data_IF_978383538174
#
_entry.id   IF_978383538174
#
_cell.length_a   1.000
_cell.length_b   1.000
_cell.length_c   1.000
_cell.angle_alpha   90.00
_cell.angle_beta   90.00
_cell.angle_gamma   90.00
#
_symmetry.space_group_name_H-M   'P 1'
#
loop_
_entity.id
_entity.type
_entity.pdbx_description
1 polymer ?
#
# COMPACT_ATOMS: atom_id res chain seq x y z
N UNK A 1 -6.74 -18.82 -6.45
CA UNK A 1 -6.07 -19.26 -7.67
C UNK A 1 -5.74 -17.63 -8.41
N UNK A 2 -6.34 -16.76 -8.16
CA UNK A 2 -6.05 -15.36 -8.94
C UNK A 2 -5.04 -15.33 -8.39
N UNK A 3 -4.57 -14.63 -7.30
CA UNK A 3 -3.40 -14.56 -6.36
C UNK A 3 -2.66 -15.09 -6.69
N UNK A 4 -2.09 -16.39 -6.57
CA UNK A 4 -0.81 -16.97 -6.81
C UNK A 4 -0.63 -16.96 -8.99
N UNK A 5 -1.71 -16.66 -9.29
CA UNK A 5 -0.91 -16.25 -11.05
C UNK A 5 -0.63 -15.06 -11.21
N UNK A 6 -1.23 -13.97 -10.58
CA UNK A 6 -0.35 -12.96 -10.11
C UNK A 6 1.20 -12.92 -9.55
N UNK A 7 1.30 -13.59 -8.56
CA UNK A 7 2.49 -13.82 -8.00
C UNK A 7 3.26 -14.33 -8.93
N UNK A 8 3.44 -15.49 -9.77
CA UNK A 8 3.73 -15.86 -10.89
C UNK A 8 4.23 -14.92 -11.82
N UNK A 9 2.96 -14.30 -12.53
CA UNK A 9 3.27 -13.66 -13.64
C UNK A 9 4.12 -12.06 -13.23
N UNK A 10 3.79 -11.61 -11.94
CA UNK A 10 4.06 -10.45 -11.46
C UNK A 10 5.52 -9.97 -11.60
N UNK A 11 6.03 -10.42 -11.31
CA UNK A 11 7.83 -10.67 -11.39
C UNK A 11 8.32 -10.65 -13.11
N UNK A 12 7.80 -11.61 -13.33
CA UNK A 12 8.15 -11.47 -14.87
C UNK A 12 7.69 -10.43 -16.07
N UNK A 13 6.73 -10.28 -15.75
CA UNK A 13 5.99 -9.33 -17.00
C UNK A 13 6.25 -8.35 -16.80
N UNK A 14 6.77 -7.44 -15.14
CA UNK A 14 7.30 -6.10 -14.89
C UNK A 14 8.18 -5.44 -15.10
N UNK A 15 9.72 -6.49 -15.56
CA UNK A 15 10.67 -5.99 -15.44
C UNK A 15 11.54 -6.27 -13.89
N UNK A 16 12.59 -5.06 -14.17
CA UNK A 16 13.21 -5.33 -12.29
C UNK A 16 11.84 -4.58 -11.06
N UNK A 17 11.22 -4.03 -11.70
CA UNK A 17 9.89 -3.29 -10.28
C UNK A 17 9.24 -4.85 -10.21
N UNK A 18 9.13 -5.54 -11.32
CA UNK A 18 8.00 -7.00 -11.01
C UNK A 18 8.62 -7.64 -9.86
N UNK A 19 10.13 -7.73 -10.21
CA UNK A 19 10.98 -8.37 -8.93
C UNK A 19 11.03 -7.82 -7.91
N UNK A 20 10.98 -6.33 -7.60
CA UNK A 20 10.88 -5.71 -6.68
C UNK A 20 9.99 -5.72 -5.39
N UNK A 21 8.51 -6.14 -6.61
CA UNK A 21 7.58 -5.57 -5.84
C UNK A 21 7.32 -7.06 -5.34
N UNK A 22 7.41 -7.78 -5.86
CA UNK A 22 7.32 -9.30 -5.21
C UNK A 22 8.61 -9.69 -4.39
N UNK A 23 9.79 -9.16 -3.90
CA UNK A 23 10.40 -9.10 -3.06
C UNK A 23 11.65 -10.45 -3.53
N UNK A 24 11.63 -10.80 -4.62
CA UNK A 24 12.31 -11.60 -5.69
C UNK A 24 13.51 -11.34 -6.15
N UNK A 25 13.91 -10.33 -5.90
CA UNK A 25 14.77 -9.57 -6.65
C UNK A 25 16.23 -9.34 -5.49
N UNK A 26 17.23 -9.69 -6.37
CA UNK A 26 18.79 -9.60 -5.52
C UNK A 26 19.32 -8.68 -5.90
N UNK A 27 19.46 -7.21 -4.91
CA UNK A 27 19.84 -5.97 -4.64
C UNK A 27 21.41 -5.71 -4.23
N UNK A 28 21.20 -6.29 -3.05
CA UNK A 28 22.76 -6.15 -1.96
C UNK A 28 23.41 -7.70 -2.62
N UNK A 29 24.86 -6.98 -2.18
CA UNK A 29 25.73 -8.51 -2.35
C UNK A 29 25.54 -9.35 -1.82
N UNK A 30 24.54 -9.59 -0.67
CA UNK A 30 24.60 -11.01 -0.24
C UNK A 30 23.24 -11.60 -0.40
N UNK A 31 22.59 -10.58 -1.47
CA UNK A 31 21.44 -11.52 -2.29
C UNK A 31 19.90 -11.30 -1.82
N UNK A 32 19.87 -9.72 -1.16
CA UNK A 32 18.97 -9.40 0.12
C UNK A 32 18.11 -8.38 -1.15
N UNK A 33 16.71 -8.90 -1.12
CA UNK A 33 15.92 -7.73 -2.46
C UNK A 33 15.96 -6.70 -1.40
N UNK A 34 16.18 -5.24 -2.60
CA UNK A 34 15.83 -3.85 -2.71
C UNK A 34 14.63 -3.47 -1.52
N UNK A 35 13.57 -4.06 -1.24
CA UNK A 35 12.65 -3.45 -0.19
C UNK A 35 13.14 -3.96 0.93
N UNK A 36 13.31 -5.26 1.16
CA UNK A 36 13.59 -5.89 2.48
C UNK A 36 15.05 -4.87 2.90
N UNK A 37 16.40 -4.31 2.36
CA UNK A 37 17.46 -3.73 2.25
C UNK A 37 16.90 -2.21 2.68
N UNK A 38 15.85 -1.40 2.36
CA UNK A 38 15.22 -0.26 2.38
C UNK A 38 14.14 -0.10 3.58
N UNK A 39 13.95 -1.22 4.20
CA UNK A 39 12.96 -1.63 5.51
C UNK A 39 13.63 -1.59 6.33
N UNK A 40 15.23 -1.71 5.88
CA UNK A 40 16.21 -2.22 7.58
C UNK A 40 16.63 -0.77 8.31
N UNK A 41 16.52 -1.12 9.38
CA UNK A 41 16.54 0.58 10.19
C UNK A 41 18.48 0.39 10.37
N UNK A 42 19.11 -0.25 10.16
CA UNK A 42 20.26 0.08 10.26
C UNK A 42 21.05 0.46 8.62
N UNK A 43 19.68 0.82 8.01
CA UNK A 43 20.08 1.19 6.41
C UNK A 43 19.71 2.64 6.25
N UNK A 44 20.68 3.64 5.46
CA UNK A 44 20.42 4.67 5.10
C UNK A 44 19.07 5.19 4.54
N UNK A 45 18.22 4.14 4.47
CA UNK A 45 16.78 4.23 3.75
C UNK A 45 15.54 4.52 4.87
N UNK A 46 15.92 3.46 5.68
CA UNK A 46 15.42 3.73 6.55
C UNK A 46 15.39 4.65 7.94
N UNK A 47 16.67 5.27 7.83
CA UNK A 47 17.27 6.28 9.10
C UNK A 47 16.79 7.43 8.60
N UNK A 48 17.06 7.65 7.11
CA UNK A 48 16.54 8.84 6.33
C UNK A 48 15.12 8.97 6.23
N UNK A 49 13.91 7.95 6.40
CA UNK A 49 12.89 8.11 6.56
C UNK A 49 12.32 8.29 8.32
N UNK A 50 13.06 8.10 9.43
CA UNK A 50 13.37 8.45 10.75
C UNK A 50 13.71 10.00 10.89
N UNK A 51 14.08 10.63 9.94
CA UNK A 51 14.16 12.37 9.94
C UNK A 51 13.34 12.68 9.78
N UNK A 52 12.09 12.09 8.94
CA UNK A 52 10.73 12.89 8.29
C UNK A 52 9.63 13.59 9.76
N UNK A 53 9.97 14.38 10.05
CA UNK A 53 8.80 14.80 11.36
C UNK A 53 7.47 14.25 11.13
N UNK A 54 6.92 13.52 9.69
CA UNK A 54 5.64 13.67 9.34
C UNK A 54 5.81 12.61 8.58
N UNK A 55 5.62 11.34 8.67
CA UNK A 55 5.40 9.92 7.54
C UNK A 55 3.81 9.79 7.48
N UNK A 56 3.22 10.30 6.57
CA UNK A 56 1.94 9.80 6.35
C UNK A 56 1.77 9.47 5.30
N UNK A 57 1.15 7.71 5.04
CA UNK A 57 0.63 7.27 4.48
C UNK A 57 -1.22 7.22 4.45
N UNK A 58 -2.15 6.88 3.13
CA UNK A 58 -2.98 6.86 2.81
C UNK A 58 -3.81 5.54 2.25
N UNK A 59 -4.65 4.56 3.01
CA UNK A 59 -4.91 3.75 2.41
C UNK A 59 -6.52 3.68 2.64
N UNK A 60 -7.66 3.09 1.26
CA UNK A 60 -8.54 3.06 1.32
C UNK A 60 -9.06 1.72 1.64
N UNK A 61 -10.24 1.42 2.24
CA UNK A 61 -10.46 0.55 3.17
C UNK A 61 -11.01 -0.62 2.19
N UNK A 62 -12.09 0.06 1.11
CA UNK A 62 -12.97 -0.72 0.21
C UNK A 62 -12.57 -0.39 -1.43
N UNK A 63 -12.51 -1.48 -2.03
CA UNK A 63 -12.49 -1.15 -3.47
C UNK A 63 -11.23 -0.91 -4.31
N UNK A 64 -9.75 -0.57 -3.32
CA UNK A 64 -8.87 -1.14 -4.00
C UNK A 64 -8.65 -1.95 -4.51
N UNK A 65 -8.19 -2.32 -5.76
CA UNK A 65 -8.09 -3.58 -6.47
C UNK A 65 -6.40 -3.21 -6.87
N UNK A 66 -5.91 -2.43 -6.94
CA UNK A 66 -4.33 -2.28 -7.38
C UNK A 66 -3.26 -2.00 -5.76
N UNK A 67 -4.39 -2.07 -4.79
CA UNK A 67 -3.00 -1.54 -4.07
C UNK A 67 -4.19 -1.35 -2.94
N UNK A 68 -4.40 -2.92 -2.62
CA UNK A 68 -5.76 -3.34 -1.60
C UNK A 68 -5.06 -2.77 -0.07
N UNK A 69 -5.99 -2.71 0.87
CA UNK A 69 -5.42 -2.34 2.46
C UNK A 69 -4.43 -2.89 3.13
N UNK A 70 -4.02 -3.84 2.96
CA UNK A 70 -3.08 -4.48 3.57
C UNK A 70 -1.44 -3.90 2.92
N UNK A 71 -1.45 -3.88 1.39
CA UNK A 71 -0.43 -3.62 1.00
C UNK A 71 -0.26 -1.99 1.62
N UNK A 72 -1.24 -0.89 1.16
CA UNK A 72 -1.42 0.95 1.14
C UNK A 72 -0.91 0.82 2.57
N UNK A 73 -1.60 0.23 3.87
CA UNK A 73 -1.51 0.07 5.20
C UNK A 73 -0.39 -0.19 5.94
N UNK A 74 0.37 -1.06 5.10
CA UNK A 74 1.38 -1.86 5.42
C UNK A 74 1.06 -2.55 6.91
N UNK A 75 -0.04 -3.67 6.46
CA UNK A 75 -0.36 -4.32 7.34
C UNK A 75 -0.11 -5.74 6.95
N UNK A 76 -0.47 -6.98 7.78
CA UNK A 76 -0.89 -8.10 7.91
C UNK A 76 -1.96 -8.48 7.03
N UNK A 77 -3.21 -8.27 7.93
CA UNK A 77 -4.31 -8.32 7.22
C UNK A 77 -5.02 -7.65 6.82
N UNK A 78 -6.20 -7.85 6.22
CA UNK A 78 -7.33 -6.74 5.61
C UNK A 78 -8.39 -7.05 6.92
N UNK A 79 -8.10 -6.27 7.49
CA UNK A 79 -9.77 -6.24 8.40
C UNK A 79 -10.86 -5.81 7.45
N UNK A 80 -10.92 -5.06 6.73
CA UNK A 80 -12.11 -4.64 5.98
C UNK A 80 -12.15 -5.26 4.87
N UNK A 81 -11.71 -6.94 4.42
CA UNK A 81 -12.30 -7.75 3.36
C UNK A 81 -13.37 -8.09 4.17
N UNK A 82 -14.28 -8.08 5.26
CA UNK A 82 -15.26 -8.67 5.65
C UNK A 82 -16.15 -7.51 6.13
N UNK A 83 -15.95 -6.85 5.41
CA UNK A 83 -16.71 -4.78 5.96
C UNK A 83 -18.02 -5.38 5.98
N UNK A 84 -18.84 -6.17 4.80
CA UNK A 84 -20.18 -6.53 4.58
C UNK A 84 -20.99 -7.89 5.83
N UNK A 85 -20.06 -8.44 6.08
CA UNK A 85 -20.45 -9.51 6.80
C UNK A 85 -20.25 -9.15 8.65
N UNK A 86 -18.67 -8.35 8.86
CA UNK A 86 -18.75 -7.89 10.26
C UNK A 86 -19.51 -7.61 11.19
N UNK A 87 -20.37 -7.31 10.84
CA UNK A 87 -21.49 -6.31 11.40
C UNK A 87 -21.50 -4.87 11.93
N UNK A 88 -20.20 -4.20 10.95
CA UNK A 88 -20.63 -3.12 10.69
C UNK A 88 -21.99 -2.88 9.60
N UNK A 89 -22.48 -2.07 10.79
CA UNK A 89 -24.11 -1.47 10.06
C UNK A 89 -23.55 -0.38 9.09
N UNK A 90 -23.25 -0.42 7.60
CA UNK A 90 -23.50 0.69 6.79
C UNK A 90 -25.03 1.26 6.95
N UNK A 91 -25.08 2.18 7.20
CA UNK A 91 -26.67 2.62 6.75
C UNK A 91 -26.68 3.55 5.88
N UNK A 92 -27.05 3.06 4.80
CA UNK A 92 -27.02 3.68 3.66
C UNK A 92 -28.07 4.85 3.73
N UNK A 93 -27.84 6.37 3.32
CA UNK A 93 -28.93 7.17 3.76
C UNK A 93 -29.90 7.19 2.16
N UNK A 94 -31.03 7.68 2.02
CA UNK A 94 -31.78 7.21 1.15
C UNK A 94 -31.31 8.10 -0.27
N UNK A 95 -30.55 9.22 0.04
CA UNK A 95 -29.61 9.64 -0.89
C UNK A 95 -28.53 9.03 -1.46
N UNK A 96 -27.74 7.65 -0.75
CA UNK A 96 -27.10 6.58 -1.28
C UNK A 96 -28.25 6.11 -2.50
N UNK A 97 -29.06 5.44 -2.02
CA UNK A 97 -30.16 4.90 -3.33
C UNK A 97 -30.26 5.76 -4.60
N UNK A 98 -30.49 6.77 -4.22
CA UNK A 98 -30.96 7.50 -5.23
C UNK A 98 -29.21 8.01 -6.27
N UNK A 99 -28.39 7.88 -5.56
CA UNK A 99 -26.85 7.66 -6.76
C UNK A 99 -26.55 6.34 -6.98
N UNK A 100 -27.15 5.28 -6.41
CA UNK A 100 -26.92 3.86 -7.04
C UNK A 100 -27.80 3.95 -8.39
N UNK A 101 -26.92 4.31 -9.51
CA UNK A 101 -26.78 4.28 -10.88
C UNK A 101 -26.60 2.57 -10.92
N UNK A 102 -27.62 1.58 -11.27
CA UNK A 102 -27.28 0.75 -11.86
C UNK A 102 -26.54 0.79 -13.42
N UNK A 103 -25.87 1.30 -13.40
CA UNK A 103 -25.53 1.07 -14.85
C UNK A 103 -24.42 0.99 -15.25
N UNK A 104 -23.53 -0.26 -15.07
CA UNK A 104 -22.74 -0.65 -15.70
C UNK A 104 -22.10 -1.06 -17.12
N UNK A 105 -21.97 0.04 -17.87
CA UNK A 105 -21.86 -0.21 -19.28
C UNK A 105 -20.78 -1.20 -18.98
N UNK A 106 -20.84 -2.42 -19.50
CA UNK A 106 -19.98 -3.37 -19.77
C UNK A 106 -18.48 -2.69 -21.01
N UNK A 107 -18.89 -1.94 -21.54
CA UNK A 107 -17.84 -0.70 -22.06
C UNK A 107 -17.62 0.23 -21.38
N UNK A 108 -15.90 0.94 -21.58
CA UNK A 108 -15.79 1.76 -20.77
C UNK A 108 -16.05 3.04 -21.91
N UNK A 109 -16.37 4.41 -21.19
CA UNK A 109 -17.25 5.44 -21.97
C UNK A 109 -16.51 5.40 -23.38
N UNK A 110 -15.04 5.46 -23.72
CA UNK A 110 -14.75 5.81 -25.08
C UNK A 110 -15.37 4.61 -26.00
N UNK A 111 -15.89 3.35 -25.37
CA UNK A 111 -16.35 2.53 -26.40
C UNK A 111 -18.06 2.24 -26.73
N UNK A 112 -18.32 3.48 -25.96
CA UNK A 112 -19.69 3.21 -25.90
C UNK A 112 -20.41 4.55 -27.01
N UNK A 113 -20.58 3.49 -27.97
CA UNK A 113 -21.02 4.48 -29.30
C UNK A 113 -22.67 3.98 -29.47
N UNK A 114 -23.25 5.34 -30.24
CA UNK A 114 -24.79 5.33 -30.63
C UNK A 114 -24.63 3.81 -31.14
N UNK A 115 -26.32 4.44 -31.56
CA UNK A 115 -26.73 3.01 -33.03
C UNK A 115 -26.45 3.59 -34.29
N UNK A 116 -25.74 2.61 -35.83
CA UNK A 116 -26.01 0.96 -35.49
C UNK A 116 -24.83 0.55 -34.81
N UNK A 117 -23.47 1.43 -34.70
CA UNK A 117 -21.84 1.12 -34.88
C UNK A 117 -22.05 0.69 -32.92
N UNK A 118 -23.10 0.46 -31.85
CA UNK A 118 -23.09 -0.06 -30.76
C UNK A 118 -22.98 -1.61 -30.78
N UNK A 119 -23.81 -2.19 -31.91
CA UNK A 119 -24.08 -3.32 -32.39
C UNK A 119 -22.58 -3.92 -32.69
N UNK A 120 -21.79 -3.17 -33.89
CA UNK A 120 -20.85 -3.54 -34.80
C UNK A 120 -19.68 -4.25 -33.72
N UNK A 121 -19.94 -3.12 -32.15
CA UNK A 121 -18.78 -3.08 -31.80
C UNK A 121 -18.78 -4.37 -30.81
N UNK A 122 -20.09 -4.53 -30.09
CA UNK A 122 -20.48 -5.86 -29.85
C UNK A 122 -20.08 -6.86 -30.32
N UNK A 123 -20.50 -7.30 -31.95
CA UNK A 123 -19.79 -8.48 -32.14
C UNK A 123 -18.75 -8.31 -32.48
N UNK A 124 -17.71 -7.49 -32.63
CA UNK A 124 -16.25 -7.63 -32.71
C UNK A 124 -15.60 -7.53 -31.53
N UNK A 125 -16.41 -7.10 -30.61
CA UNK A 125 -15.11 -7.34 -29.00
C UNK A 125 -14.50 -8.50 -28.48
N UNK A 126 -15.63 -9.98 -29.00
CA UNK A 126 -14.99 -11.03 -28.77
C UNK A 126 -13.27 -11.66 -29.28
N UNK A 127 -13.40 -10.72 -30.65
CA UNK A 127 -12.00 -11.31 -31.23
C UNK A 127 -11.05 -10.20 -31.23
N UNK A 128 -11.13 -9.21 -30.92
CA UNK A 128 -11.06 -7.62 -30.43
C UNK A 128 -10.15 -7.84 -28.96
N UNK A 129 -10.73 -8.06 -28.55
CA UNK A 129 -10.75 -8.14 -26.72
C UNK A 129 -9.24 -9.19 -26.79
N UNK A 130 -9.27 -10.38 -27.13
CA UNK A 130 -8.07 -11.55 -27.51
C UNK A 130 -6.49 -10.80 -28.21
N UNK A 131 -7.33 -10.31 -29.59
CA UNK A 131 -6.37 -9.72 -30.40
C UNK A 131 -5.31 -8.43 -29.74
N UNK A 132 -6.44 -7.30 -28.92
CA UNK A 132 -6.02 -6.42 -27.98
C UNK A 132 -4.97 -7.17 -27.14
N UNK A 133 -5.26 -8.19 -26.28
CA UNK A 133 -4.19 -8.73 -24.81
C UNK A 133 -2.84 -9.16 -25.73
N UNK A 134 -2.96 -9.81 -26.82
CA UNK A 134 -2.04 -10.50 -27.44
C UNK A 134 -0.80 -9.56 -27.87
N UNK A 135 -1.57 -8.18 -28.70
CA UNK A 135 -0.56 -7.38 -29.10
C UNK A 135 0.11 -6.18 -27.37
N UNK A 136 -0.81 -6.41 -26.30
CA UNK A 136 -0.01 -5.25 -25.30
C UNK A 136 0.60 -6.58 -24.70
N UNK A 137 0.17 -7.65 -24.58
CA UNK A 137 1.56 -8.75 -24.01
C UNK A 137 2.48 -8.45 -24.59
N UNK A 138 2.49 -8.73 -26.25
CA UNK A 138 3.70 -8.57 -26.99
C UNK A 138 4.36 -7.33 -26.95
N UNK A 139 4.01 -6.04 -26.48
CA UNK A 139 3.99 -4.96 -26.60
C UNK A 139 5.39 -5.21 -24.72
N UNK A 140 4.56 -5.12 -24.08
CA UNK A 140 5.03 -5.28 -22.45
C UNK A 140 6.25 -6.37 -22.68
N UNK A 141 6.02 -7.63 -23.21
CA UNK A 141 7.39 -8.43 -23.35
C UNK A 141 8.53 -7.70 -23.68
N UNK A 142 8.14 -6.98 -25.20
CA UNK A 142 9.88 -6.15 -25.98
C UNK A 142 10.11 -5.46 -24.91
N UNK A 143 9.11 -4.38 -24.12
CA UNK A 143 9.49 -3.40 -23.46
C UNK A 143 10.32 -3.79 -22.50
N UNK A 144 9.81 -5.09 -21.13
CA UNK A 144 10.37 -5.58 -20.36
C UNK A 144 11.78 -6.53 -20.73
N UNK A 145 12.10 -6.21 -21.57
CA UNK A 145 13.02 -6.93 -22.26
C UNK A 145 13.60 -5.93 -22.71
N UNK A 146 13.82 -5.04 -23.27
CA UNK A 146 14.55 -4.07 -23.48
C UNK A 146 14.78 -3.13 -22.35
N UNK A 147 13.83 -3.15 -21.32
CA UNK A 147 14.15 -2.55 -20.17
C UNK A 147 15.65 -2.90 -19.53
N UNK A 148 15.56 -4.44 -19.90
CA UNK A 148 16.60 -5.66 -18.80
C UNK A 148 18.19 -5.37 -19.47
N UNK A 149 17.81 -5.37 -20.82
CA UNK A 149 19.43 -5.06 -22.06
C UNK A 149 19.73 -3.53 -21.51
N UNK A 150 18.78 -2.37 -20.96
CA UNK A 150 19.17 -1.18 -20.73
C UNK A 150 19.66 -1.28 -19.02
N UNK A 151 19.16 -1.37 -18.40
CA UNK A 151 19.58 -1.86 -17.48
C UNK A 151 20.96 -2.99 -17.07
N UNK A 152 21.43 -3.92 -17.79
CA UNK A 152 22.40 -4.55 -17.76
C UNK A 152 23.52 -4.07 -18.38
N UNK A 153 23.67 -2.92 -19.30
CA UNK A 153 24.30 -1.95 -19.79
C UNK A 153 24.84 -0.81 -19.34
N UNK A 154 24.26 -0.51 -18.11
CA UNK A 154 24.20 0.46 -16.66
C UNK A 154 25.22 -0.58 -16.00
N UNK A 155 24.74 -1.14 -15.68
CA UNK A 155 25.65 -2.31 -14.35
C UNK A 155 26.79 -2.66 -14.82
N UNK A 156 27.06 -2.77 -16.06
CA UNK A 156 28.55 -3.23 -17.07
C UNK A 156 29.38 -1.78 -16.78
N UNK A 157 28.85 -0.59 -17.14
CA UNK A 157 29.39 0.64 -16.88
C UNK A 157 30.15 0.86 -15.87
N UNK A 158 30.94 0.12 -14.95
CA UNK A 158 31.62 0.23 -13.73
C UNK A 158 32.00 1.76 -13.46
N UNK A 159 31.76 2.66 -14.22
CA UNK A 159 31.42 4.13 -13.60
C UNK A 159 30.37 4.28 -13.37
N UNK A 160 29.39 3.91 -13.63
CA UNK A 160 27.82 4.37 -13.36
C UNK A 160 27.46 3.85 -12.09
N UNK A 161 28.06 2.32 -11.80
CA UNK A 161 28.34 1.05 -10.32
C UNK A 161 28.62 2.13 -9.65
N UNK A 162 30.12 2.48 -9.74
CA UNK A 162 30.89 3.13 -8.84
C UNK A 162 30.36 4.39 -8.51
N UNK A 163 29.87 5.15 -9.45
CA UNK A 163 29.60 6.29 -8.65
C UNK A 163 28.03 6.86 -8.47
N UNK A 164 26.70 5.92 -8.40
CA UNK A 164 26.08 5.17 -7.26
C UNK A 164 26.36 4.72 -6.08
N UNK A 165 27.55 3.38 -5.78
CA UNK A 165 28.00 3.31 -4.75
C UNK A 165 28.75 4.25 -4.16
N UNK A 166 29.57 5.35 -4.42
CA UNK A 166 30.20 6.65 -3.93
C UNK A 166 29.09 7.57 -3.62
N UNK A 167 27.89 7.88 -4.42
CA UNK A 167 26.55 8.63 -3.87
C UNK A 167 25.84 8.39 -2.66
N UNK A 168 25.77 7.00 -3.01
CA UNK A 168 25.34 6.35 -1.86
C UNK A 168 25.94 6.39 -0.15
N UNK A 169 27.45 5.82 -0.46
CA UNK A 169 28.25 6.08 0.46
C UNK A 169 28.38 7.76 1.34
N UNK A 170 28.58 8.52 0.22
CA UNK A 170 28.82 9.95 0.59
C UNK A 170 27.88 10.46 0.95
N UNK A 171 25.94 10.18 1.29
CA UNK A 171 24.91 10.02 1.59
C UNK A 171 25.12 9.38 2.70
N UNK A 172 25.28 8.13 3.10
CA UNK A 172 25.30 7.78 4.36
C UNK A 172 26.40 8.08 5.55
N UNK A 173 27.82 8.44 4.55
CA UNK A 173 28.76 9.55 6.11
C UNK A 173 28.04 11.04 5.91
N UNK A 174 27.29 11.91 5.19
CA UNK A 174 26.96 12.65 5.26
C UNK A 174 25.34 12.98 6.70
N UNK A 175 24.80 11.59 6.35
CA UNK A 175 23.90 11.11 6.93
C UNK A 175 24.59 10.93 8.31
N UNK A 176 25.19 10.19 8.66
CA UNK A 176 26.21 9.78 10.05
C UNK A 176 26.52 10.94 11.01
N UNK A 177 27.35 11.86 9.85
CA UNK A 177 27.64 13.01 10.23
C UNK A 177 26.15 14.30 10.71
N UNK A 178 25.15 13.98 10.21
CA UNK A 178 23.97 14.74 10.07
C UNK A 178 23.29 14.26 11.73
N UNK A 179 23.26 12.81 11.74
CA UNK A 179 22.68 12.23 12.99
C UNK A 179 23.67 12.76 14.39
N UNK A 180 25.39 12.29 14.15
CA UNK A 180 25.72 12.95 14.96
C UNK A 180 25.55 13.95 15.62
N UNK A 181 25.50 15.28 14.44
CA UNK A 181 24.98 16.78 15.23
C UNK A 181 23.88 16.59 15.84
N UNK A 182 22.58 15.90 15.51
CA UNK A 182 21.56 15.84 16.10
C UNK A 182 21.41 15.23 17.49
N UNK A 183 22.19 14.43 17.82
CA UNK A 183 22.54 13.53 19.19
C UNK A 183 23.40 14.64 19.83
N UNK A 184 24.32 15.19 19.36
CA UNK A 184 25.07 15.86 19.91
C UNK A 184 24.41 17.62 20.50
N UNK A 185 23.46 18.14 19.49
CA UNK A 185 22.61 19.13 19.68
C UNK A 185 21.42 18.79 20.60
N UNK A 186 21.25 17.27 20.99
CA UNK A 186 20.22 17.04 22.28
C UNK A 186 21.37 16.62 23.09
N UNK A 187 22.28 17.43 23.42
CA UNK A 187 23.10 17.08 24.71
C UNK A 187 22.63 17.84 25.91
N UNK A 188 22.15 16.81 26.58
CA UNK A 188 22.57 16.62 28.47
C UNK A 188 20.99 17.17 29.08
N UNK A 189 20.45 16.09 29.60
CA UNK A 189 19.94 15.88 31.06
C UNK A 189 20.90 15.74 32.01
N UNK A 190 21.46 16.46 32.80
CA UNK A 190 21.79 16.56 34.07
C UNK A 190 20.94 14.90 34.72
N UNK A 191 21.56 14.33 35.74
CA UNK A 191 21.02 13.24 36.46
C UNK A 191 20.97 13.95 37.70
N UNK A 192 19.26 14.04 37.63
CA UNK A 192 18.87 14.48 38.96
C UNK A 192 17.90 12.87 39.77
N UNK A 193 18.49 12.39 40.42
CA UNK A 193 18.35 11.63 41.82
C UNK A 193 16.40 10.94 41.72
N UNK A 194 16.53 10.08 41.38
CA UNK A 194 15.59 8.91 42.02
C UNK A 194 15.26 9.59 43.44
N UNK A 195 13.52 9.33 43.86
CA UNK A 195 13.44 8.66 44.98
C UNK A 195 12.57 7.10 44.97
N UNK A 196 13.13 6.59 45.51
CA UNK A 196 12.46 4.80 45.50
C UNK A 196 11.03 5.47 46.64
N UNK A 197 10.14 4.89 46.36
CA UNK A 197 9.06 4.51 46.71
C UNK A 197 8.41 3.44 46.52
N UNK A 198 8.58 2.23 47.88
CA UNK A 198 7.87 1.08 47.72
C UNK A 198 6.53 0.99 48.27
N UNK A 199 5.86 -0.21 47.58
CA UNK A 199 4.23 -0.18 48.37
C UNK A 199 3.68 -0.93 47.30
N UNK A 200 3.45 -2.12 47.21
CA UNK A 200 2.38 -3.02 46.87
C UNK A 200 2.08 -4.02 47.69
N UNK A 201 1.29 -4.90 48.00
CA UNK A 201 -0.54 -4.84 47.59
C UNK A 201 -1.56 -5.22 48.39
N UNK A 202 -2.59 -4.73 48.43
CA UNK A 202 -3.62 -5.23 48.82
C UNK A 202 -4.86 -4.62 47.55
N UNK A 203 -5.85 -5.42 47.62
CA UNK A 203 -6.67 -6.43 47.32
C UNK A 203 -8.28 -6.00 48.03
N UNK A 204 -9.23 -6.57 47.27
CA UNK A 204 -10.64 -5.94 47.76
C UNK A 204 -11.43 -4.81 47.51
N UNK A 205 -12.67 -4.80 46.80
CA UNK A 205 -14.15 -5.71 46.56
C UNK A 205 -15.03 -4.86 45.65
N UNK A 206 -15.89 -5.66 44.92
CA UNK A 206 -16.59 -5.22 44.15
C UNK A 206 -17.46 -5.50 44.51
N UNK A 207 -18.90 -4.77 43.75
CA UNK A 207 -20.26 -5.21 43.90
C UNK A 207 -20.87 -4.98 42.38
N UNK A 208 -20.82 -6.28 41.51
CA UNK A 208 -21.72 -7.15 41.27
C UNK A 208 -23.58 -6.72 41.20
N UNK A 209 -23.84 -6.32 39.78
CA UNK A 209 -25.22 -6.44 39.09
C UNK A 209 -25.48 -7.04 38.09
N UNK A 210 -25.53 -8.58 38.17
CA UNK A 210 -26.07 -9.57 36.64
C UNK A 210 -27.20 -9.35 36.68
N UNK A 211 -27.79 -9.44 35.03
CA UNK A 211 -28.78 -9.95 35.51
C UNK A 211 -28.78 -10.67 33.39
N UNK A 212 -28.70 -12.08 33.30
CA UNK A 212 -28.80 -12.74 32.51
C UNK A 212 -29.83 -11.85 31.56
N UNK A 213 -29.46 -12.89 30.36
CA UNK A 213 -30.06 -13.92 29.73
C UNK A 213 -29.27 -13.80 28.02
N UNK A 214 -28.87 -15.10 27.55
CA UNK A 214 -29.26 -15.71 26.16
C UNK A 214 -28.06 -15.38 25.17
N UNK A 215 -26.67 -16.71 25.41
CA UNK A 215 -26.01 -17.02 24.61
C UNK A 215 -26.81 -17.20 22.85
N UNK A 216 -26.40 -16.40 22.13
CA UNK A 216 -26.49 -16.64 20.83
C UNK A 216 -24.86 -16.99 19.92
N UNK A 217 -24.27 -18.01 20.83
CA UNK A 217 -22.88 -17.74 19.90
C UNK A 217 -23.31 -18.09 18.24
N UNK A 218 -23.08 -17.23 17.59
CA UNK A 218 -23.28 -17.33 16.20
C UNK A 218 -21.96 -17.40 15.93
N UNK A 219 -21.23 -18.89 15.61
CA UNK A 219 -20.14 -18.64 14.34
C UNK A 219 -19.73 -17.71 13.50
N UNK A 220 -19.65 -16.88 13.31
CA UNK A 220 -18.88 -16.12 12.68
C UNK A 220 -18.49 -16.44 11.37
N UNK A 221 -18.82 -16.84 10.12
CA UNK A 221 -17.87 -17.82 9.37
C UNK A 221 -16.43 -16.76 8.51
N UNK A 222 -16.34 -18.13 9.13
CA UNK A 222 -14.48 -18.10 9.01
C UNK A 222 -14.12 -17.38 7.83
N UNK A 223 -12.94 -16.65 8.10
CA UNK A 223 -12.21 -15.91 7.30
C UNK A 223 -12.21 -16.07 5.73
N UNK A 224 -12.45 -15.30 4.96
CA UNK A 224 -12.00 -15.29 3.71
C UNK A 224 -10.18 -15.82 3.55
N UNK A 225 -9.87 -16.52 3.34
CA UNK A 225 -8.46 -17.35 2.97
C UNK A 225 -7.18 -16.17 3.23
N UNK A 226 -6.46 -15.86 4.71
CA UNK A 226 -5.40 -14.94 4.74
C UNK A 226 -4.21 -14.74 4.07
N UNK A 227 -3.85 -13.75 3.59
CA UNK A 227 -2.75 -13.31 2.56
C UNK A 227 -1.89 -14.10 3.11
N UNK A 228 -1.37 -14.62 2.05
CA UNK A 228 -0.19 -15.84 1.81
C UNK A 228 0.75 -14.63 1.76
N UNK A 229 1.29 -14.00 3.14
CA UNK A 229 2.36 -13.27 2.70
C UNK A 229 3.87 -13.78 3.65
N UNK A 230 4.90 -13.91 2.79
CA UNK A 230 6.11 -14.28 2.49
C UNK A 230 6.66 -13.79 3.68
N UNK A 231 8.03 -14.94 4.25
CA UNK A 231 8.34 -14.29 5.61
C UNK A 231 9.30 -12.90 5.50
N UNK A 232 9.93 -12.71 4.18
CA UNK A 232 10.57 -11.38 4.29
C UNK A 232 9.65 -10.41 3.87
N UNK A 233 8.26 -10.14 3.03
CA UNK A 233 7.03 -9.26 3.53
C UNK A 233 6.81 -8.79 4.63
N UNK A 234 6.61 -10.20 5.52
CA UNK A 234 6.44 -9.83 7.38
C UNK A 234 7.55 -9.07 7.97
N UNK A 235 8.47 -9.70 7.68
CA UNK A 235 9.64 -8.59 8.03
C UNK A 235 9.70 -6.90 7.87
N UNK A 236 9.50 -6.86 6.41
CA UNK A 236 9.48 -5.96 5.92
C UNK A 236 7.92 -5.00 7.00
N UNK A 237 6.85 -5.85 6.90
CA UNK A 237 5.91 -5.21 7.71
C UNK A 237 6.16 -4.80 8.92
N UNK A 238 7.10 -5.69 10.03
CA UNK A 238 7.62 -5.63 10.87
C UNK A 238 8.63 -4.31 11.55
N UNK A 239 9.44 -4.34 10.22
CA UNK A 239 10.62 -3.06 10.83
C UNK A 239 9.90 -1.60 10.35
N UNK A 240 9.01 -1.55 8.98
CA UNK A 240 8.53 -0.51 8.60
C UNK A 240 7.39 0.44 9.74
N UNK A 241 6.47 -0.47 10.25
CA UNK A 241 5.73 -0.20 11.28
C UNK A 241 6.35 0.42 12.46
N UNK A 242 7.72 0.08 12.61
CA UNK A 242 8.51 0.53 13.56
C UNK A 242 8.73 2.08 13.76
N UNK A 243 8.64 2.67 12.08
CA UNK A 243 8.89 4.14 11.73
C UNK A 243 8.27 5.34 12.82
N UNK A 244 9.14 6.03 13.49
CA UNK A 244 8.63 6.93 14.36
C UNK A 244 7.80 7.80 13.56
N UNK A 245 6.94 8.77 14.25
CA UNK A 245 6.05 8.97 13.55
C UNK A 245 5.16 8.60 12.19
N UNK A 246 5.51 7.49 12.28
CA UNK A 246 4.19 6.94 10.87
C UNK A 246 2.53 6.92 11.19
N UNK A 247 2.14 7.72 10.66
CA UNK A 247 0.23 7.42 10.93
C UNK A 247 -0.40 6.93 9.51
N UNK A 248 -0.83 6.41 9.69
CA UNK A 248 -2.07 5.59 8.39
C UNK A 248 -3.31 6.21 8.77
N UNK A 249 -3.89 6.72 7.98
CA UNK A 249 -4.79 7.26 7.42
C UNK A 249 -5.65 6.25 6.59
N UNK A 250 -7.05 6.12 7.10
CA UNK A 250 -7.63 5.48 6.31
C UNK A 250 -8.51 6.05 5.41
N UNK A 251 -9.21 6.15 4.33
CA UNK A 251 -9.93 6.36 3.57
C UNK A 251 -11.29 5.15 3.22
N UNK A 252 -12.29 5.83 3.03
CA UNK A 252 -13.23 5.18 2.25
C UNK A 252 -14.21 5.39 1.13
N UNK A 253 -13.53 5.00 -0.04
CA UNK A 253 -14.42 5.28 -1.35
C UNK A 253 -14.57 4.28 -1.95
N UNK A 254 -16.70 4.61 -1.54
CA UNK A 254 -17.47 4.34 -2.43
C UNK A 254 -18.63 4.97 -2.78
N UNK A 255 -18.64 4.30 -4.16
CA UNK A 255 -19.03 2.98 -5.06
C UNK A 255 -18.03 2.83 -5.89
N UNK A 256 -17.06 3.30 -6.07
CA UNK A 256 -16.29 3.29 -7.19
C UNK A 256 -15.64 1.77 -7.40
N UNK A 257 -15.59 1.15 -8.67
CA UNK A 257 -14.76 0.30 -9.04
C UNK A 257 -13.12 -0.07 -8.73
N UNK A 258 -12.57 1.12 -8.45
CA UNK A 258 -11.46 0.74 -8.71
C UNK A 258 -10.90 2.39 -7.55
N UNK A 259 -10.94 2.23 -6.21
CA UNK A 259 -10.51 3.46 -5.20
C UNK A 259 -9.06 3.87 -5.68
N UNK A 260 -8.23 3.14 -6.13
CA UNK A 260 -6.95 3.54 -6.86
C UNK A 260 -6.44 4.85 -7.26
N UNK A 261 -7.40 5.33 -8.25
CA UNK A 261 -7.09 6.47 -9.03
C UNK A 261 -7.72 7.03 -8.37
N UNK A 262 -8.82 7.28 -7.44
CA UNK A 262 -10.03 7.46 -6.88
C UNK A 262 -9.13 8.65 -5.72
N UNK A 263 -8.53 7.54 -5.12
CA UNK A 263 -8.06 8.02 -3.70
C UNK A 263 -7.05 9.57 -3.98
N UNK A 264 -6.58 9.53 -5.08
CA UNK A 264 -5.53 10.92 -5.24
C UNK A 264 -6.22 11.84 -6.11
N UNK A 265 -7.53 11.40 -6.71
CA UNK A 265 -7.92 12.41 -7.49
C UNK A 265 -7.27 12.51 -9.08
N UNK A 266 -6.89 11.22 -9.51
CA UNK A 266 -5.99 11.36 -10.85
C UNK A 266 -6.08 12.22 -11.85
N UNK A 267 -7.68 11.59 -12.16
CA UNK A 267 -8.23 12.42 -13.70
C UNK A 267 -9.75 12.20 -13.89
N UNK A 268 -10.19 13.58 -12.97
CA UNK A 268 -11.39 14.57 -12.90
C UNK A 268 -11.81 14.67 -14.43
N UNK A 269 -11.24 15.51 -15.28
CA UNK A 269 -11.82 15.33 -16.38
C UNK A 269 -12.45 13.83 -17.48
N UNK A 270 -11.14 13.03 -17.41
CA UNK A 270 -11.69 11.83 -17.96
C UNK A 270 -12.64 10.82 -17.13
N UNK A 271 -12.44 11.19 -15.79
CA UNK A 271 -13.30 9.95 -14.84
C UNK A 271 -14.10 11.03 -14.01
N UNK A 272 -15.09 11.60 -14.11
CA UNK A 272 -15.59 12.41 -13.18
C UNK A 272 -15.69 11.23 -11.37
N UNK A 273 -15.69 10.27 -11.31
CA UNK A 273 -16.20 9.73 -10.36
C UNK A 273 -14.50 9.97 -9.50
N UNK A 274 -13.52 10.13 -9.49
CA UNK A 274 -12.58 10.12 -9.13
C UNK A 274 -12.03 11.45 -8.13
N UNK A 275 -13.16 12.44 -8.29
CA UNK A 275 -13.60 13.74 -7.70
C UNK A 275 -13.73 13.21 -6.34
N UNK A 276 -14.46 12.01 -5.88
CA UNK A 276 -14.72 11.62 -4.36
C UNK A 276 -13.51 11.42 -3.71
N UNK A 277 -11.97 11.79 -4.42
CA UNK A 277 -11.04 11.41 -3.22
C UNK A 277 -10.46 12.99 -3.28
N UNK A 278 -11.01 14.23 -3.35
CA UNK A 278 -11.28 15.41 -2.88
C UNK A 278 -10.97 15.42 -1.64
N UNK A 279 -11.42 14.70 -0.60
CA UNK A 279 -11.71 15.02 0.99
C UNK A 279 -10.51 14.80 1.17
N UNK A 280 -9.93 13.23 0.61
CA UNK A 280 -8.27 12.79 1.47
C UNK A 280 -7.39 13.60 0.37
N UNK A 281 -7.38 14.48 -0.42
CA UNK A 281 -6.68 15.64 -0.50
C UNK A 281 -6.49 16.88 -0.17
N UNK A 282 -7.72 17.36 -0.07
CA UNK A 282 -7.55 17.94 1.46
C UNK A 282 -7.60 17.64 2.48
N UNK A 283 -7.30 16.45 3.31
CA UNK A 283 -7.26 16.23 4.58
C UNK A 283 -5.47 16.34 4.40
N UNK A 284 -4.64 15.59 3.22
CA UNK A 284 -3.57 16.04 3.58
C UNK A 284 -3.06 17.32 3.21
N UNK A 285 -3.46 17.95 1.97
CA UNK A 285 -3.41 19.35 2.18
C UNK A 285 -3.16 20.11 3.76
N UNK A 286 -4.61 20.05 4.55
CA UNK A 286 -4.23 20.59 5.92
C UNK A 286 -3.13 19.84 6.69
N UNK A 287 -2.63 18.54 6.43
CA UNK A 287 -1.66 18.15 7.16
C UNK A 287 -0.13 17.88 6.47
N UNK A 288 -0.20 18.86 5.28
CA UNK A 288 1.07 19.03 4.74
C UNK A 288 2.17 20.12 5.54
N UNK A 289 2.71 19.64 6.51
CA UNK A 289 3.46 20.58 6.92
C UNK A 289 5.04 20.52 6.60
N UNK A 290 5.72 21.51 6.03
CA UNK A 290 6.88 21.82 5.81
C UNK A 290 8.24 22.32 6.71
#
# INVERSE_FOLDING_TARGET
MISSLFAFLGPKLLSRTGEQFYVVDKWSANGRPLLEVMADPERIFFQALTLFPHIRIYANAVNDMTVPYPTAAIEYDDIFANHTINGMQIIFTGQWFKNLKPNRPLLPPALQFGFPYNVLIMLVTPVLIPLLITLILSRLSMASIASRKRIKKLETDESSSERLAHILGKLERGMEDAMVELLDSQGSPDPEAVPVSDGEPQIGETPKQESELSSSSTEFPQATEPLVLNDTQRKIITLLNTLPNLRKELAFIHPVRNAHATIISRDIKRFPSHKIGEGVLRHWADHFII
#
